data_IF_418284610247
#
_entry.id   IF_418284610247
#
_cell.length_a   1.000
_cell.length_b   1.000
_cell.length_c   1.000
_cell.angle_alpha   90.00
_cell.angle_beta   90.00
_cell.angle_gamma   90.00
#
_symmetry.space_group_name_H-M   'P 1'
#
loop_
_entity.id
_entity.type
_entity.pdbx_description
1 polymer ?
#
# COMPACT_ATOMS: atom_id res chain seq x y z
N UNK A 1 -10.99 -18.72 -9.00
CA UNK A 1 -12.10 -18.81 -8.51
C UNK A 1 -12.22 -17.76 -7.21
N UNK A 2 -13.69 -17.30 -7.53
CA UNK A 2 -13.52 -16.09 -6.77
C UNK A 2 -13.08 -15.60 -5.27
N UNK A 3 -12.14 -15.43 -3.91
CA UNK A 3 -11.98 -15.65 -3.14
C UNK A 3 -13.15 -15.06 -1.83
N UNK A 4 -13.71 -16.48 -1.53
CA UNK A 4 -14.34 -15.62 -0.26
C UNK A 4 -13.91 -14.74 0.53
N UNK A 5 -13.98 -14.11 1.58
CA UNK A 5 -13.07 -13.86 2.36
C UNK A 5 -14.34 -13.34 3.86
N UNK A 6 -13.26 -13.70 5.07
CA UNK A 6 -13.99 -13.28 6.64
C UNK A 6 -14.38 -12.01 6.32
N UNK A 7 -15.41 -11.75 7.04
CA UNK A 7 -15.79 -9.92 7.23
C UNK A 7 -14.83 -9.10 8.06
N UNK A 8 -14.29 -9.96 9.14
CA UNK A 8 -13.45 -9.22 9.95
C UNK A 8 -11.54 -9.10 9.41
N UNK A 9 -11.33 -10.21 8.09
CA UNK A 9 -10.51 -9.96 7.16
C UNK A 9 -10.81 -8.75 5.85
N UNK A 10 -11.89 -8.91 5.28
CA UNK A 10 -12.13 -7.95 4.49
C UNK A 10 -12.46 -6.33 5.20
N UNK A 11 -12.16 -6.20 6.36
CA UNK A 11 -12.86 -4.98 7.28
C UNK A 11 -11.12 -4.55 7.48
N UNK A 12 -10.11 -5.18 7.89
CA UNK A 12 -8.88 -5.60 8.08
C UNK A 12 -8.27 -4.80 6.48
N UNK A 13 -8.57 -5.60 5.05
CA UNK A 13 -7.81 -5.65 3.81
C UNK A 13 -8.44 -4.33 3.45
N UNK A 14 -9.30 -3.80 3.94
CA UNK A 14 -9.72 -2.04 3.59
C UNK A 14 -9.09 -1.04 4.29
N UNK A 15 -9.29 -1.72 5.70
CA UNK A 15 -8.28 -0.55 6.49
C UNK A 15 -6.92 -0.39 6.05
N UNK A 16 -6.47 -1.56 5.79
CA UNK A 16 -5.03 -1.29 5.07
C UNK A 16 -5.05 -0.78 4.17
N UNK A 17 -5.77 -0.83 3.21
CA UNK A 17 -6.09 -0.45 1.76
C UNK A 17 -5.82 1.16 1.92
N UNK A 18 -6.80 1.79 2.98
CA UNK A 18 -6.99 3.30 3.33
C UNK A 18 -5.70 3.77 4.31
N UNK A 19 -5.06 3.15 4.93
CA UNK A 19 -3.68 3.30 5.59
C UNK A 19 -2.32 3.53 4.46
N UNK A 20 -2.70 2.62 3.37
CA UNK A 20 -1.33 2.61 2.62
C UNK A 20 -1.86 3.99 1.48
N UNK A 21 -2.73 4.33 1.40
CA UNK A 21 -3.52 5.38 0.70
C UNK A 21 -2.93 6.62 1.65
N UNK A 22 -3.20 6.76 2.55
CA UNK A 22 -2.99 8.11 3.81
C UNK A 22 -1.26 8.65 3.54
N UNK A 23 -0.73 7.02 4.17
CA UNK A 23 0.72 7.03 3.65
C UNK A 23 1.34 7.46 2.89
N UNK A 24 1.17 7.18 1.58
CA UNK A 24 1.49 8.13 -0.32
C UNK A 24 1.13 9.46 0.10
N UNK A 25 -0.09 9.84 0.02
CA UNK A 25 -0.49 10.77 0.12
C UNK A 25 0.47 11.86 1.05
N UNK A 26 1.19 11.40 2.73
CA UNK A 26 1.66 12.45 3.57
C UNK A 26 3.56 11.96 2.64
N UNK A 27 4.17 10.90 2.29
CA UNK A 27 4.96 10.95 1.67
C UNK A 27 5.15 11.38 0.29
N UNK A 28 3.87 11.29 -0.33
CA UNK A 28 4.32 12.60 -1.69
C UNK A 28 4.36 14.11 -1.01
N UNK A 29 3.68 14.56 -0.13
CA UNK A 29 3.77 15.69 0.48
C UNK A 29 5.07 16.44 0.97
N UNK A 30 5.65 15.52 1.16
CA UNK A 30 7.38 15.24 2.04
C UNK A 30 8.12 15.38 0.96
N UNK A 31 7.79 14.85 -0.27
CA UNK A 31 8.65 14.82 -1.29
C UNK A 31 8.52 15.88 -1.99
N UNK A 32 7.17 16.37 -2.59
CA UNK A 32 7.05 17.47 -3.18
C UNK A 32 7.17 19.14 -2.51
N UNK A 33 7.77 19.09 -1.03
CA UNK A 33 7.93 19.81 -0.37
C UNK A 33 9.68 19.85 0.47
N UNK A 34 10.44 18.41 0.10
CA UNK A 34 12.13 18.84 -0.23
C UNK A 34 12.04 18.93 -1.41
N UNK A 35 11.76 19.21 -2.78
CA UNK A 35 12.26 19.65 -3.68
C UNK A 35 11.66 21.36 -3.95
N UNK A 36 10.80 21.39 -3.23
CA UNK A 36 10.70 23.47 -3.03
C UNK A 36 11.45 24.10 -2.00
N UNK A 37 11.54 22.98 -1.03
CA UNK A 37 12.04 24.06 0.14
C UNK A 37 13.70 23.98 -0.02
N UNK A 38 14.39 23.71 -1.36
CA UNK A 38 15.72 24.44 -1.52
C UNK A 38 15.45 25.84 -2.18
N UNK A 39 14.33 26.21 -2.58
CA UNK A 39 14.18 28.31 -2.62
C UNK A 39 13.49 28.54 -1.64
N UNK A 40 12.67 28.14 -0.27
CA UNK A 40 12.63 28.95 0.94
C UNK A 40 12.03 28.10 1.59
N UNK A 41 12.50 28.17 3.10
CA UNK A 41 11.81 27.70 4.48
C UNK A 41 10.44 28.11 4.78
N UNK A 42 9.23 27.27 4.60
CA UNK A 42 8.15 27.54 5.19
C UNK A 42 7.72 25.81 5.99
N UNK A 43 7.32 25.43 6.95
CA UNK A 43 6.86 25.12 8.12
C UNK A 43 5.92 24.34 7.09
N UNK A 44 6.53 22.90 6.54
CA UNK A 44 4.84 21.61 6.99
C UNK A 44 4.36 21.43 7.88
N UNK A 45 3.02 21.99 7.37
CA UNK A 45 2.02 21.53 8.72
C UNK A 45 1.39 19.99 7.93
N UNK A 46 2.78 19.01 8.90
CA UNK A 46 1.96 17.88 8.68
C UNK A 46 0.37 17.69 9.16
N UNK A 47 -0.52 16.75 8.54
CA UNK A 47 -1.67 16.82 9.23
C UNK A 47 -1.68 15.69 9.49
N UNK A 48 -1.56 15.15 11.04
CA UNK A 48 -0.71 13.94 11.62
C UNK A 48 -1.76 12.94 12.00
N UNK A 49 -3.16 13.25 11.59
CA UNK A 49 -4.57 12.66 12.80
C UNK A 49 -4.80 11.36 11.54
N UNK A 50 -4.82 11.34 10.03
CA UNK A 50 -5.29 10.45 9.44
C UNK A 50 -4.17 9.27 9.69
N UNK A 51 -2.87 9.00 9.07
CA UNK A 51 -2.30 7.93 9.43
C UNK A 51 -2.55 7.38 10.41
N UNK A 52 -2.07 8.03 11.51
CA UNK A 52 -2.22 7.62 13.24
C UNK A 52 -3.79 6.74 12.88
N UNK A 53 -4.73 7.53 13.42
CA UNK A 53 -6.08 6.70 13.26
C UNK A 53 -6.50 5.66 11.85
N UNK A 54 -5.97 5.16 11.53
CA UNK A 54 -5.57 4.24 10.37
C UNK A 54 -4.67 3.36 11.04
N UNK A 55 -3.54 3.21 11.41
CA UNK A 55 -2.55 2.67 12.27
C UNK A 55 -3.52 1.74 13.46
N UNK A 56 -3.90 2.73 14.24
CA UNK A 56 -4.61 2.59 15.61
C UNK A 56 -5.66 1.12 15.10
N UNK A 57 -6.60 1.76 14.22
CA UNK A 57 -7.93 0.95 13.62
C UNK A 57 -7.33 -0.41 13.42
N UNK A 58 -6.09 -0.23 12.25
CA UNK A 58 -5.90 -1.94 11.77
C UNK A 58 -5.27 -3.13 12.96
N UNK A 59 -4.39 -2.08 14.23
CA UNK A 59 -4.00 -3.02 15.65
C UNK A 59 -5.50 -3.49 16.11
N UNK A 60 -6.08 -2.17 16.61
CA UNK A 60 -7.36 -2.74 16.59
C UNK A 60 -8.08 -3.74 16.34
N UNK A 61 -8.11 -4.32 14.79
CA UNK A 61 -8.73 -5.17 13.74
C UNK A 61 -7.95 -6.29 14.22
N UNK A 62 -6.47 -6.73 14.14
CA UNK A 62 -5.78 -7.39 14.34
C UNK A 62 -5.33 -8.02 15.83
N UNK A 63 -5.86 -7.42 16.43
CA UNK A 63 -6.20 -7.80 18.15
C UNK A 63 -7.48 -8.85 18.32
N UNK A 64 -8.27 -8.35 17.64
CA UNK A 64 -9.57 -9.10 17.46
C UNK A 64 -9.81 -10.49 16.60
N UNK A 65 -8.26 -10.98 15.81
CA UNK A 65 -8.34 -11.49 14.90
C UNK A 65 -7.54 -13.24 15.11
N UNK A 66 -7.80 -14.21 15.08
CA UNK A 66 -7.29 -15.35 14.80
C UNK A 66 -6.29 -15.35 14.57
N UNK A 67 -5.11 -16.56 14.31
CA UNK A 67 -4.13 -16.59 14.12
C UNK A 67 -4.25 -17.18 12.16
N UNK A 68 -5.27 -17.99 12.17
CA UNK A 68 -5.69 -18.09 10.78
C UNK A 68 -6.29 -16.46 9.79
N UNK A 69 -6.79 -15.93 10.46
CA UNK A 69 -7.07 -14.79 10.06
C UNK A 69 -6.49 -14.11 10.01
N UNK A 70 -5.37 -14.06 10.41
CA UNK A 70 -4.30 -12.55 10.54
C UNK A 70 -3.03 -13.82 9.23
N UNK A 71 -3.39 -15.03 9.58
CA UNK A 71 -2.42 -15.56 8.00
C UNK A 71 -3.44 -15.52 7.00
N UNK A 72 -4.66 -15.05 6.41
CA UNK A 72 -5.88 -15.07 5.61
C UNK A 72 -5.30 -13.37 5.23
N UNK A 73 -5.64 -12.93 6.18
CA UNK A 73 -4.96 -11.17 5.97
C UNK A 73 -3.76 -10.86 5.19
N UNK A 74 -2.03 -11.33 5.84
CA UNK A 74 -1.09 -11.28 5.20
C UNK A 74 -1.23 -11.78 3.56
N UNK A 75 -1.95 -13.15 3.32
CA UNK A 75 -1.71 -13.64 1.90
C UNK A 75 -2.65 -12.82 1.04
N UNK A 76 -3.88 -11.84 1.47
CA UNK A 76 -5.02 -11.19 0.49
C UNK A 76 -4.40 -9.68 0.23
N UNK A 77 -3.45 -9.17 1.26
CA UNK A 77 -2.70 -7.91 1.16
C UNK A 77 -1.64 -7.93 0.37
N UNK A 78 -0.62 -9.17 0.03
CA UNK A 78 0.27 -9.64 -0.60
C UNK A 78 -0.63 -9.81 -2.08
N UNK A 79 -1.27 -10.42 -2.19
CA UNK A 79 -2.43 -10.56 -3.72
C UNK A 79 -2.60 -9.47 -3.96
N UNK A 80 -3.17 -8.35 -3.56
CA UNK A 80 -4.22 -7.35 -3.80
C UNK A 80 -2.59 -6.24 -4.10
N UNK A 81 -1.31 -6.42 -3.56
CA UNK A 81 -0.05 -5.39 -3.93
C UNK A 81 0.34 -6.06 -5.28
N UNK A 82 0.25 -7.34 -5.30
CA UNK A 82 0.73 -8.05 -7.09
C UNK A 82 0.02 -7.37 -7.71
N UNK A 83 -1.24 -7.30 -7.69
CA UNK A 83 -2.31 -6.73 -8.73
C UNK A 83 -2.01 -5.40 -8.99
N UNK A 84 -1.56 -4.62 -7.80
CA UNK A 84 -1.34 -2.81 -7.95
C UNK A 84 0.03 -2.63 -8.96
N UNK A 85 0.86 -3.40 -8.22
CA UNK A 85 2.18 -3.78 -9.39
C UNK A 85 2.46 -3.89 -10.75
N UNK A 86 1.12 -5.08 -10.84
CA UNK A 86 0.71 -5.38 -12.16
C UNK A 86 0.50 -4.41 -12.77
N UNK A 87 -0.57 -3.50 -12.13
CA UNK A 87 -1.30 -2.54 -13.08
C UNK A 87 -0.18 -1.13 -12.84
N UNK A 88 1.01 -1.13 -12.86
CA UNK A 88 1.94 -0.08 -12.40
C UNK A 88 2.31 0.50 -13.53
N UNK A 89 3.09 -0.21 -14.30
CA UNK A 89 3.63 0.55 -15.55
C UNK A 89 2.30 0.93 -17.09
N UNK A 90 1.06 0.81 -16.40
CA UNK A 90 -0.05 1.15 -16.96
C UNK A 90 -0.53 2.84 -16.48
N UNK A 91 -0.38 2.84 -15.25
CA UNK A 91 -0.51 3.91 -14.41
C UNK A 91 1.13 4.93 -14.37
N UNK A 92 1.81 4.28 -14.78
CA UNK A 92 3.52 4.91 -14.94
C UNK A 92 4.12 5.23 -15.85
N UNK A 93 2.73 4.91 -16.95
CA UNK A 93 3.12 5.24 -18.38
C UNK A 93 3.07 6.90 -18.93
N UNK A 94 4.13 7.45 -19.63
CA UNK A 94 4.04 8.89 -20.56
C UNK A 94 4.93 9.73 -19.34
N UNK A 95 6.30 9.38 -18.40
CA UNK A 95 6.85 10.62 -17.93
C UNK A 95 8.17 9.34 -18.20
N UNK A 96 9.52 10.42 -18.56
CA UNK A 96 10.68 10.08 -18.15
C UNK A 96 11.57 10.62 -17.17
N UNK A 97 12.06 9.70 -16.72
CA UNK A 97 13.43 9.85 -15.38
C UNK A 97 14.02 10.98 -15.63
N UNK A 98 14.15 12.14 -16.28
CA UNK A 98 14.81 13.02 -16.63
C UNK A 98 13.75 14.46 -16.48
N UNK A 99 12.68 14.32 -16.25
CA UNK A 99 12.26 15.57 -15.99
C UNK A 99 12.09 15.84 -14.47
N UNK A 100 12.18 16.89 -13.60
CA UNK A 100 11.94 17.67 -12.58
C UNK A 100 10.92 17.13 -11.67
N UNK A 101 11.38 16.43 -10.50
CA UNK A 101 10.27 16.69 -9.07
C UNK A 101 9.57 17.88 -9.38
N UNK A 102 10.20 18.84 -9.45
CA UNK A 102 9.43 20.35 -8.69
C UNK A 102 8.52 20.51 -10.12
N UNK A 103 8.37 19.90 -11.13
CA UNK A 103 7.25 19.84 -12.33
C UNK A 103 6.46 18.99 -12.42
N UNK A 104 6.61 17.95 -11.71
CA UNK A 104 6.08 16.88 -11.86
C UNK A 104 4.21 16.99 -11.14
N UNK A 105 3.09 16.74 -11.83
CA UNK A 105 1.60 16.27 -11.18
C UNK A 105 1.97 16.03 -10.11
N UNK A 106 0.95 16.16 -9.47
CA UNK A 106 0.61 15.63 -8.22
C UNK A 106 0.09 14.29 -8.00
N UNK A 107 -0.47 14.41 -9.04
CA UNK A 107 -1.37 12.75 -9.49
C UNK A 107 -0.17 11.87 -9.57
N UNK A 108 0.75 12.58 -10.39
CA UNK A 108 1.92 11.61 -10.97
C UNK A 108 3.13 11.30 -9.87
N UNK A 109 3.23 11.98 -8.88
CA UNK A 109 3.87 12.22 -7.61
C UNK A 109 3.13 11.16 -7.09
N UNK A 110 1.99 10.91 -6.72
CA UNK A 110 1.36 10.08 -5.76
C UNK A 110 1.65 8.45 -6.35
N UNK A 111 1.31 8.37 -7.61
CA UNK A 111 1.23 7.21 -7.96
C UNK A 111 2.89 6.36 -7.93
N UNK A 112 4.12 7.50 -8.13
CA UNK A 112 5.26 7.04 -7.69
C UNK A 112 5.43 6.69 -6.34
N UNK A 113 4.99 7.09 -5.48
CA UNK A 113 5.22 7.32 -4.01
C UNK A 113 5.00 5.92 -3.93
N UNK A 114 3.00 6.16 -4.55
CA UNK A 114 2.65 4.63 -4.10
C UNK A 114 3.36 3.18 -5.09
N UNK A 115 3.57 3.17 -5.86
CA UNK A 115 4.52 2.19 -6.24
C UNK A 115 5.62 1.70 -5.39
N UNK A 116 6.59 2.93 -5.10
CA UNK A 116 7.60 2.48 -4.41
C UNK A 116 7.13 1.92 -2.33
N UNK A 117 6.01 2.71 -1.97
CA UNK A 117 5.10 2.09 -0.97
C UNK A 117 4.95 0.38 -0.86
N UNK A 118 4.36 0.55 -1.98
CA UNK A 118 3.78 -0.67 -2.37
C UNK A 118 4.83 -2.14 -2.83
N UNK A 119 5.76 -1.99 -3.34
CA UNK A 119 6.91 -2.64 -3.64
C UNK A 119 7.70 -2.91 -2.14
N UNK A 120 8.27 -2.16 -1.02
CA UNK A 120 8.41 -2.15 0.20
C UNK A 120 7.24 -3.49 0.88
N UNK A 121 6.08 -3.00 1.22
CA UNK A 121 5.19 -3.46 1.80
C UNK A 121 5.61 -4.68 1.42
N UNK A 122 5.35 -5.29 -0.29
CA UNK A 122 5.16 -6.71 -0.78
C UNK A 122 6.28 -7.36 -0.31
N UNK A 123 7.46 -6.86 -0.38
CA UNK A 123 8.87 -7.65 0.14
C UNK A 123 8.97 -8.13 1.70
N UNK A 124 8.28 -7.09 2.48
CA UNK A 124 8.20 -7.04 3.87
C UNK A 124 7.64 -8.38 4.28
N UNK A 125 6.24 -8.37 3.61
CA UNK A 125 4.95 -9.32 3.47
C UNK A 125 5.74 -10.54 3.31
N UNK A 126 6.31 -10.76 2.04
CA UNK A 126 6.52 -11.96 1.14
C UNK A 126 7.73 -12.18 2.01
N UNK A 127 8.73 -11.91 2.44
CA UNK A 127 9.81 -12.20 3.93
C UNK A 127 9.58 -12.00 5.27
N UNK A 128 8.10 -12.62 5.29
CA UNK A 128 7.41 -12.65 7.00
C UNK A 128 6.44 -14.13 6.65
N UNK A 129 6.62 -14.76 5.26
CA UNK A 129 5.65 -15.60 5.16
C UNK A 129 6.50 -17.12 5.77
N UNK A 130 5.77 -17.80 6.29
CA UNK A 130 6.12 -19.52 7.24
C UNK A 130 5.94 -20.02 4.71
N UNK A 131 6.48 -21.01 5.28
CA UNK A 131 6.21 -22.16 4.04
C UNK A 131 5.01 -22.70 3.55
N UNK A 132 4.22 -22.31 5.21
CA UNK A 132 2.43 -23.06 4.76
C UNK A 132 2.10 -21.46 4.03
N UNK A 133 2.05 -20.59 4.80
CA UNK A 133 1.70 -19.06 3.98
C UNK A 133 2.37 -18.88 2.47
N UNK A 134 3.28 -19.06 2.51
CA UNK A 134 4.09 -19.37 1.20
C UNK A 134 3.32 -19.99 -0.08
N UNK A 135 3.04 -21.12 -0.05
CA UNK A 135 2.72 -22.01 -0.68
C UNK A 135 0.53 -21.80 -0.89
N UNK A 136 0.21 -21.38 0.16
CA UNK A 136 -1.16 -20.77 0.06
C UNK A 136 -1.60 -19.63 -1.03
N UNK A 137 0.13 -18.53 -0.46
CA UNK A 137 0.02 -17.24 -1.40
C UNK A 137 0.18 -17.54 -2.75
N UNK A 138 1.31 -18.36 -2.85
CA UNK A 138 1.56 -18.93 -4.30
C UNK A 138 0.21 -19.99 -5.39
N UNK A 139 -0.74 -20.36 -4.43
CA UNK A 139 -1.68 -21.10 -5.01
C UNK A 139 -2.80 -20.19 -5.40
N UNK A 140 -3.32 -19.35 -4.38
CA UNK A 140 -4.31 -18.44 -4.35
C UNK A 140 -3.96 -17.13 -5.56
N UNK A 141 -2.27 -17.06 -5.72
CA UNK A 141 -2.32 -15.71 -6.78
C UNK A 141 -2.77 -16.47 -8.22
N UNK A 142 -2.55 -17.34 -9.08
CA UNK A 142 -2.59 -18.30 -9.56
C UNK A 142 -3.97 -18.18 -10.14
N UNK A 143 -5.03 -18.15 -8.98
CA UNK A 143 -6.44 -18.32 -8.74
C UNK A 143 -6.95 -16.88 -8.85
N UNK A 144 -6.65 -16.43 -8.18
CA UNK A 144 -7.17 -15.25 -8.38
C UNK A 144 -8.05 -14.25 -9.51
N UNK A 145 -8.58 -13.99 -9.33
CA UNK A 145 -9.59 -12.75 -10.11
C UNK A 145 -10.15 -11.63 -10.35
N UNK A 146 -9.62 -11.25 -8.97
CA UNK A 146 -10.26 -10.01 -8.20
C UNK A 146 -11.07 -10.18 -6.55
N UNK A 147 -11.08 -9.35 -6.00
CA UNK A 147 -11.84 -9.66 -4.73
C UNK A 147 -13.39 -9.20 -4.74
N UNK A 148 -14.27 -9.26 -4.06
CA UNK A 148 -15.67 -9.38 -4.32
C UNK A 148 -16.07 -8.04 -2.81
#
# INVERSE_FOLDING_TARGET
MRLTMRPIVQTALRSLQGLAHARAIAQSRRVAWSSRARGRSTRLEERPGREMAWENHVVVLRLGMTAEELSELKIKRAIYLRMLLDSAPKRLQDWVDEDQLEDMPKSRLFEWVAYDLECLELEQIEGTMTAGEEARYVREVVEFKGFE
#
